data_IF_598664755578
#
_entry.id   IF_598664755578
#
_cell.length_a   1.000
_cell.length_b   1.000
_cell.length_c   1.000
_cell.angle_alpha   90.00
_cell.angle_beta   90.00
_cell.angle_gamma   90.00
#
_symmetry.space_group_name_H-M   'P 1'
#
loop_
_entity.id
_entity.type
_entity.pdbx_description
1 polymer ?
#
# COMPACT_ATOMS: atom_id res chain seq x y z
N UNK A 1 77.29 36.96 27.44
CA UNK A 1 76.39 37.80 26.54
C UNK A 1 75.39 36.21 26.40
N UNK A 2 74.33 36.11 26.92
CA UNK A 2 73.13 35.16 26.96
C UNK A 2 71.64 35.95 27.02
N UNK A 3 70.83 35.73 26.20
CA UNK A 3 69.33 36.45 26.53
C UNK A 3 68.09 35.66 27.21
N UNK A 4 67.63 35.99 28.08
CA UNK A 4 66.55 35.35 28.92
C UNK A 4 64.54 36.27 28.24
N UNK A 5 64.70 35.93 27.50
CA UNK A 5 63.48 36.11 27.04
C UNK A 5 61.99 35.69 28.27
N UNK A 6 61.54 37.16 28.76
CA UNK A 6 60.77 36.80 29.79
C UNK A 6 59.08 36.89 28.64
N UNK A 7 58.28 35.95 28.79
CA UNK A 7 56.63 35.96 28.31
C UNK A 7 56.14 37.01 28.50
N UNK A 8 55.14 37.75 27.94
CA UNK A 8 53.77 38.65 28.37
C UNK A 8 52.83 37.85 29.53
N UNK A 9 52.97 37.99 30.24
CA UNK A 9 51.79 37.33 31.32
C UNK A 9 50.57 37.98 30.54
N UNK A 10 49.40 37.39 30.07
CA UNK A 10 48.36 37.99 29.50
C UNK A 10 47.39 38.11 30.87
N UNK A 11 47.13 39.39 31.53
CA UNK A 11 46.37 40.06 32.41
C UNK A 11 45.00 39.99 32.05
N UNK A 12 44.04 39.03 32.51
CA UNK A 12 42.95 38.91 32.15
C UNK A 12 41.81 40.72 32.89
N UNK A 13 42.01 41.32 31.94
CA UNK A 13 40.65 42.16 32.70
C UNK A 13 39.86 42.26 32.17
N UNK A 14 39.15 41.96 33.49
CA UNK A 14 37.99 41.88 33.94
C UNK A 14 37.43 42.99 33.79
N UNK A 15 36.35 43.34 32.46
CA UNK A 15 36.00 44.61 32.09
C UNK A 15 34.65 45.19 32.98
N UNK A 16 34.86 46.54 33.79
CA UNK A 16 34.13 46.09 35.42
C UNK A 16 32.50 46.50 34.48
N UNK A 17 31.62 45.54 35.16
CA UNK A 17 30.38 45.89 34.17
C UNK A 17 29.62 46.76 34.76
N UNK A 18 29.23 47.05 33.42
CA UNK A 18 28.39 48.40 33.24
C UNK A 18 26.90 48.59 34.50
N UNK A 19 26.93 49.52 34.85
CA UNK A 19 26.04 50.01 36.12
C UNK A 19 24.44 49.54 35.70
N UNK A 20 24.02 49.32 34.38
CA UNK A 20 22.71 48.69 34.06
C UNK A 20 22.84 46.95 33.87
N UNK A 21 23.82 46.77 33.86
CA UNK A 21 24.30 44.99 34.20
C UNK A 21 24.11 44.53 35.95
N UNK A 22 24.58 45.54 36.68
CA UNK A 22 24.68 45.13 38.15
C UNK A 22 23.34 45.46 38.82
N UNK A 23 22.21 46.65 37.97
CA UNK A 23 21.18 46.80 38.22
C UNK A 23 19.83 45.49 37.88
N UNK A 24 19.89 45.26 36.49
CA UNK A 24 19.62 44.10 36.19
C UNK A 24 19.80 42.78 37.14
N UNK A 25 20.68 42.19 37.09
CA UNK A 25 21.59 41.69 38.21
C UNK A 25 20.84 41.40 39.70
N UNK A 26 20.57 42.83 40.13
CA UNK A 26 20.48 43.13 41.76
C UNK A 26 18.62 43.25 41.53
N UNK A 27 17.92 43.43 40.39
CA UNK A 27 16.70 42.57 40.23
C UNK A 27 16.22 41.46 40.37
N UNK A 28 17.16 40.55 39.41
CA UNK A 28 16.82 38.88 39.22
C UNK A 28 16.98 38.45 40.47
N UNK A 29 17.73 39.09 41.49
CA UNK A 29 18.79 38.34 42.69
C UNK A 29 17.33 38.53 43.56
N UNK A 30 16.58 40.04 43.87
CA UNK A 30 15.49 40.09 44.08
C UNK A 30 14.04 39.61 44.06
N UNK A 31 14.07 39.58 42.78
CA UNK A 31 13.09 38.51 42.28
C UNK A 31 13.20 37.28 42.36
N UNK A 32 14.51 36.56 42.25
CA UNK A 32 14.86 35.17 42.62
C UNK A 32 14.22 35.25 44.24
N UNK A 33 15.05 35.86 44.99
CA UNK A 33 14.64 35.90 46.50
C UNK A 33 13.29 36.15 47.20
N UNK A 34 12.37 36.70 46.12
CA UNK A 34 11.13 37.01 46.65
C UNK A 34 10.31 35.42 46.01
N UNK A 35 10.41 34.66 44.90
CA UNK A 35 10.02 34.04 44.60
C UNK A 35 10.47 32.94 45.31
N UNK A 36 11.75 32.61 46.08
CA UNK A 36 12.33 31.82 46.71
C UNK A 36 11.12 31.74 48.24
N UNK A 37 11.32 32.54 48.59
CA UNK A 37 10.62 33.02 49.89
C UNK A 37 9.19 32.54 49.67
N UNK A 38 8.33 32.75 48.85
CA UNK A 38 6.93 32.87 48.48
C UNK A 38 6.96 31.25 48.19
N UNK A 39 7.56 30.56 47.74
CA UNK A 39 8.01 28.87 47.74
C UNK A 39 8.10 28.53 49.08
N UNK A 40 8.80 29.31 49.87
CA UNK A 40 9.42 28.35 50.90
C UNK A 40 7.96 29.10 51.88
N UNK A 41 7.22 29.79 52.17
CA UNK A 41 6.33 30.33 53.21
C UNK A 41 4.80 29.59 52.03
N UNK A 42 4.72 29.30 51.18
CA UNK A 42 3.53 28.18 50.55
C UNK A 42 3.59 26.44 51.00
N UNK A 43 5.39 26.32 50.75
CA UNK A 43 5.57 24.79 51.31
C UNK A 43 5.52 24.67 52.93
N UNK A 44 5.74 25.49 53.78
CA UNK A 44 5.92 25.48 55.35
C UNK A 44 3.79 25.80 55.56
N UNK A 45 3.39 26.14 54.93
CA UNK A 45 1.54 26.42 55.10
C UNK A 45 1.17 24.99 54.30
N UNK A 46 1.62 24.40 53.79
CA UNK A 46 1.35 23.42 53.34
C UNK A 46 1.56 22.25 54.03
N UNK A 47 2.68 22.31 55.11
CA UNK A 47 3.17 21.19 55.91
C UNK A 47 4.21 20.29 55.26
N UNK A 48 5.02 20.95 54.43
CA UNK A 48 6.38 20.48 54.02
C UNK A 48 6.74 20.45 52.74
N UNK A 49 7.66 20.12 52.08
CA UNK A 49 7.90 19.87 50.55
C UNK A 49 7.61 18.70 50.44
N UNK A 50 7.34 17.10 51.22
CA UNK A 50 7.29 16.19 50.94
C UNK A 50 5.67 16.23 50.19
N UNK A 51 4.46 17.05 51.19
CA UNK A 51 3.17 17.03 51.45
C UNK A 51 2.56 17.68 50.04
N UNK A 52 3.50 19.33 50.02
CA UNK A 52 2.94 20.04 48.76
C UNK A 52 3.53 19.32 47.01
N UNK A 53 4.80 18.61 47.59
CA UNK A 53 5.28 17.48 46.00
C UNK A 53 4.20 16.29 45.65
N UNK A 54 3.65 15.87 46.80
CA UNK A 54 2.71 14.91 46.56
C UNK A 54 0.93 15.35 46.10
N UNK A 55 0.93 16.63 46.39
CA UNK A 55 -0.44 17.71 45.91
C UNK A 55 -0.07 17.62 44.22
N UNK A 56 0.66 18.40 44.20
CA UNK A 56 1.30 19.03 42.71
C UNK A 56 1.62 17.68 41.97
N UNK A 57 2.13 16.82 42.04
CA UNK A 57 2.45 15.74 41.45
C UNK A 57 0.64 14.43 41.16
N UNK A 58 0.05 14.71 42.09
CA UNK A 58 -1.62 14.58 41.66
C UNK A 58 -2.08 15.16 40.97
N UNK A 59 -2.20 16.72 41.06
CA UNK A 59 -3.14 17.89 39.98
C UNK A 59 -2.11 17.51 38.82
N UNK A 60 -1.15 17.63 38.84
CA UNK A 60 -0.28 16.70 37.73
C UNK A 60 -0.21 15.95 36.72
N UNK A 61 -0.64 14.61 37.61
CA UNK A 61 -1.17 13.43 36.89
C UNK A 61 -3.04 13.70 36.43
N UNK A 62 -3.44 14.10 36.94
CA UNK A 62 -4.51 14.38 36.54
C UNK A 62 -4.56 15.51 34.96
N UNK A 63 -3.58 16.41 34.94
CA UNK A 63 -3.44 17.39 34.66
C UNK A 63 -2.80 16.66 32.83
N UNK A 64 -1.89 15.81 33.04
CA UNK A 64 -1.08 15.06 32.54
C UNK A 64 -2.46 13.82 31.89
N UNK A 65 -2.98 13.56 32.37
CA UNK A 65 -4.21 12.33 32.08
C UNK A 65 -5.23 13.26 31.23
N UNK A 66 -5.72 14.15 31.36
CA UNK A 66 -6.53 15.37 30.26
C UNK A 66 -5.88 15.81 28.53
N UNK A 67 -4.50 16.39 29.13
CA UNK A 67 -3.54 16.80 28.25
C UNK A 67 -2.59 16.12 27.45
N UNK A 68 -2.92 14.64 28.31
CA UNK A 68 -1.70 13.47 27.57
C UNK A 68 -2.22 12.79 26.32
N UNK A 69 -3.90 12.53 26.22
CA UNK A 69 -4.21 12.34 25.07
C UNK A 69 -4.09 13.38 23.82
N UNK A 70 -4.29 14.31 23.64
CA UNK A 70 -3.63 15.38 22.45
C UNK A 70 -2.25 15.15 21.98
N UNK A 71 -1.27 15.03 23.23
CA UNK A 71 0.07 14.80 23.16
C UNK A 71 0.47 13.08 22.29
N UNK A 72 -0.45 12.18 22.99
CA UNK A 72 -0.17 10.88 22.26
C UNK A 72 -0.75 10.98 20.97
N UNK A 73 -2.07 11.49 20.67
CA UNK A 73 -2.34 11.42 19.37
C UNK A 73 -1.78 12.05 18.12
N UNK A 74 -0.96 13.06 18.59
CA UNK A 74 -0.38 14.01 17.83
C UNK A 74 1.42 13.03 17.62
N UNK A 75 1.79 12.50 19.03
CA UNK A 75 2.79 11.68 18.59
C UNK A 75 2.85 10.67 17.96
N UNK A 76 1.30 10.16 17.69
CA UNK A 76 1.32 8.68 16.93
C UNK A 76 0.79 8.79 15.56
N UNK A 77 0.19 10.68 15.24
CA UNK A 77 0.07 10.72 13.61
C UNK A 77 1.44 11.15 13.29
N UNK A 78 2.31 11.72 13.91
CA UNK A 78 3.68 11.98 13.60
C UNK A 78 4.43 10.68 13.39
N UNK A 79 4.73 9.63 13.96
CA UNK A 79 5.17 8.15 13.90
C UNK A 79 4.44 7.43 12.55
N UNK A 80 3.10 7.06 12.66
CA UNK A 80 2.61 7.13 11.23
C UNK A 80 2.81 7.73 9.58
N UNK A 81 3.12 9.23 9.94
CA UNK A 81 3.38 10.07 8.81
C UNK A 81 5.14 9.58 8.27
N UNK A 82 5.35 9.13 9.47
CA UNK A 82 7.57 9.13 9.49
C UNK A 82 7.71 7.59 8.78
N UNK A 83 6.82 6.75 9.32
CA UNK A 83 6.78 5.27 9.31
C UNK A 83 5.99 4.88 7.44
N UNK A 84 5.02 5.49 7.16
CA UNK A 84 4.41 5.07 6.14
C UNK A 84 5.10 6.16 4.72
N UNK A 85 5.62 7.14 5.22
CA UNK A 85 6.74 8.25 4.10
C UNK A 85 8.08 7.45 3.75
N UNK A 86 8.28 6.52 4.66
CA UNK A 86 9.57 5.52 4.12
C UNK A 86 9.30 5.05 3.47
N UNK A 87 8.41 4.08 4.15
CA UNK A 87 7.99 2.66 3.54
C UNK A 87 7.32 3.09 1.94
N UNK A 88 6.42 4.26 1.41
CA UNK A 88 5.87 4.99 0.43
C UNK A 88 7.02 5.09 -0.48
N UNK A 89 7.97 6.00 0.36
CA UNK A 89 9.22 6.38 -0.78
C UNK A 89 10.12 5.43 -1.19
N UNK A 90 9.86 4.09 -0.61
CA UNK A 90 11.03 3.29 -0.62
C UNK A 90 10.44 1.87 -1.93
N UNK A 91 11.10 1.73 -3.07
CA UNK A 91 10.71 1.14 -4.32
C UNK A 91 10.69 -0.04 -4.01
N UNK A 92 11.96 -0.66 -3.07
CA UNK A 92 11.95 -1.89 -2.73
C UNK A 92 10.66 -2.59 -1.87
N UNK A 93 10.03 -1.67 -0.87
CA UNK A 93 9.38 -2.06 -0.05
C UNK A 93 7.93 -2.27 -0.87
N UNK A 94 7.67 -1.23 -1.90
CA UNK A 94 6.46 -1.62 -2.71
C UNK A 94 6.47 -2.61 -3.65
N UNK A 95 7.69 -3.59 -3.83
CA UNK A 95 8.21 -4.52 -4.99
C UNK A 95 7.78 -5.74 -3.68
N UNK A 96 8.15 -5.36 -2.24
CA UNK A 96 7.99 -6.33 -1.58
C UNK A 96 6.56 -6.93 -1.19
N UNK A 97 5.74 -5.80 -1.22
CA UNK A 97 4.06 -5.91 -0.77
C UNK A 97 3.40 -6.84 -1.66
N UNK A 98 3.87 -6.30 -3.17
CA UNK A 98 3.32 -7.55 -4.46
C UNK A 98 3.68 -8.40 -4.26
N UNK A 99 5.01 -8.91 -3.82
CA UNK A 99 5.64 -10.58 -3.76
C UNK A 99 4.88 -11.29 -2.95
N UNK A 100 4.68 -10.68 -1.86
CA UNK A 100 3.88 -11.34 -0.92
C UNK A 100 2.51 -11.66 -1.06
N UNK A 101 2.27 -10.58 -2.01
CA UNK A 101 0.18 -11.07 -2.30
C UNK A 101 0.53 -11.73 -3.53
N UNK A 102 1.58 -11.75 -4.63
CA UNK A 102 1.38 -12.89 -5.64
C UNK A 102 1.96 -14.20 -5.00
N UNK A 103 2.71 -14.07 -4.11
CA UNK A 103 3.61 -15.64 -3.14
C UNK A 103 2.21 -16.06 -2.08
N UNK A 104 1.62 -15.37 -1.73
CA UNK A 104 0.30 -16.05 -1.02
C UNK A 104 -0.75 -16.34 -2.02
N UNK A 105 -0.85 -15.08 -3.17
CA UNK A 105 -1.91 -15.82 -4.44
C UNK A 105 -1.94 -17.25 -4.56
N UNK A 106 -0.56 -17.46 -5.14
CA UNK A 106 -0.02 -18.43 -5.81
C UNK A 106 -0.19 -19.62 -4.75
N UNK A 107 0.30 -19.55 -3.45
CA UNK A 107 -0.04 -20.75 -2.68
C UNK A 107 -1.68 -20.90 -2.21
N UNK A 108 -2.39 -19.95 -2.46
CA UNK A 108 -3.86 -20.51 -2.19
C UNK A 108 -4.22 -20.62 -3.81
N UNK A 109 -3.62 -21.01 -4.69
CA UNK A 109 -3.87 -21.43 -6.43
C UNK A 109 -4.68 -22.68 -6.11
N UNK A 110 -4.28 -23.81 -5.53
CA UNK A 110 -5.05 -24.93 -5.07
C UNK A 110 -6.22 -24.41 -4.35
N UNK A 111 -6.61 -23.87 -3.65
CA UNK A 111 -8.07 -23.83 -2.56
C UNK A 111 -9.05 -22.83 -3.74
N UNK A 112 -10.50 -23.65 -4.24
CA UNK A 112 -11.24 -22.90 -4.95
C UNK A 112 -11.95 -21.81 -4.25
N UNK A 113 -12.09 -20.50 -4.76
CA UNK A 113 -12.58 -19.29 -4.11
C UNK A 113 -11.31 -18.71 -3.14
N UNK A 114 -10.23 -19.16 -2.52
CA UNK A 114 -9.65 -18.51 -1.64
C UNK A 114 -8.83 -17.62 -2.18
N UNK A 115 -9.03 -16.42 -1.58
CA UNK A 115 -7.65 -15.39 -1.82
C UNK A 115 -7.31 -14.14 -1.14
N UNK A 116 -5.71 -13.94 -1.36
CA UNK A 116 -5.23 -12.60 -0.73
C UNK A 116 -6.00 -11.28 -0.95
N UNK A 117 -6.19 -10.71 -0.11
CA UNK A 117 -6.98 -9.43 -0.54
C UNK A 117 -6.36 -8.55 0.95
N UNK A 118 -5.41 -8.16 1.86
CA UNK A 118 -5.15 -7.87 3.00
C UNK A 118 -3.52 -8.53 2.87
N UNK A 119 -2.89 -7.40 3.39
CA UNK A 119 -1.54 -7.32 4.32
C UNK A 119 -1.27 -6.34 5.25
N UNK A 120 -0.70 -6.60 6.49
CA UNK A 120 -0.10 -5.98 7.54
C UNK A 120 1.00 -6.03 6.77
N UNK A 121 1.92 -4.92 7.29
CA UNK A 121 3.54 -5.02 7.21
C UNK A 121 4.15 -4.50 8.40
N UNK A 122 5.12 -5.09 9.16
CA UNK A 122 6.27 -4.41 10.06
C UNK A 122 7.59 -4.55 10.08
N UNK A 123 8.63 -3.97 10.65
CA UNK A 123 10.02 -4.17 10.44
C UNK A 123 9.97 -5.91 11.28
N UNK A 124 10.48 -6.60 10.16
CA UNK A 124 10.45 -7.80 10.10
C UNK A 124 9.48 -8.87 10.42
N UNK A 125 8.46 -8.34 9.94
CA UNK A 125 7.35 -9.56 9.87
C UNK A 125 6.17 -9.00 9.03
N UNK A 126 5.51 -9.84 8.29
CA UNK A 126 3.96 -9.66 7.60
C UNK A 126 3.32 -10.66 8.09
N UNK A 127 1.87 -9.99 7.85
CA UNK A 127 0.51 -11.14 7.92
C UNK A 127 -0.45 -10.58 6.51
N UNK A 128 -0.66 -11.75 5.55
CA UNK A 128 -1.68 -11.66 4.74
C UNK A 128 -2.73 -11.93 5.00
N UNK A 129 -4.00 -11.31 4.75
CA UNK A 129 -5.38 -11.49 4.92
C UNK A 129 -6.19 -12.28 3.63
N UNK A 130 -6.63 -13.01 4.33
CA UNK A 130 -7.02 -13.97 3.15
C UNK A 130 -8.48 -14.13 3.13
N UNK A 131 -9.60 -14.02 2.35
CA UNK A 131 -10.64 -14.41 2.09
C UNK A 131 -11.19 -15.72 1.40
N UNK A 132 -11.01 -16.83 2.45
CA UNK A 132 -11.79 -18.08 2.71
C UNK A 132 -13.05 -18.91 3.00
N UNK A 133 -13.47 -20.17 2.22
CA UNK A 133 -14.56 -20.15 3.28
C UNK A 133 -13.90 -21.46 4.88
N UNK A 134 -13.06 -21.60 4.36
CA UNK A 134 -11.70 -22.66 5.53
C UNK A 134 -10.13 -22.10 4.78
N UNK A 135 -9.81 -21.39 5.91
CA UNK A 135 -8.35 -21.21 5.43
C UNK A 135 -8.33 -22.67 5.20
N UNK A 136 -6.94 -23.05 4.41
CA UNK A 136 -6.29 -23.95 3.70
C UNK A 136 -4.96 -23.97 4.75
N UNK A 137 -4.55 -25.20 5.46
CA UNK A 137 -3.61 -25.50 6.01
C UNK A 137 -1.71 -24.03 5.49
N UNK A 138 -1.09 -23.08 6.03
CA UNK A 138 -0.47 -22.57 4.86
C UNK A 138 0.73 -23.46 4.40
N UNK A 139 1.24 -23.24 3.63
CA UNK A 139 2.37 -23.88 2.84
C UNK A 139 3.80 -23.09 3.32
N UNK A 140 4.97 -23.92 4.12
CA UNK A 140 6.10 -23.75 3.90
C UNK A 140 6.52 -22.08 3.10
N UNK A 141 7.21 -20.83 3.61
CA UNK A 141 7.43 -20.74 4.70
C UNK A 141 6.23 -19.52 5.42
N UNK A 142 4.94 -20.32 4.92
CA UNK A 142 4.03 -19.45 5.48
C UNK A 142 3.46 -20.09 6.92
N UNK A 143 3.08 -19.01 7.79
CA UNK A 143 2.89 -19.79 9.26
C UNK A 143 1.16 -19.15 9.08
N UNK A 144 0.64 -20.44 10.47
CA UNK A 144 -0.85 -19.34 10.71
C UNK A 144 -1.15 -18.32 11.89
N UNK A 145 -1.85 -17.67 11.27
CA UNK A 145 -2.04 -16.28 12.51
C UNK A 145 -3.05 -16.84 14.11
N UNK A 146 -2.77 -17.20 14.64
CA UNK A 146 -3.76 -17.74 15.48
C UNK A 146 -4.52 -16.27 16.30
N UNK A 147 -3.99 -15.53 16.13
CA UNK A 147 -4.73 -13.89 16.53
C UNK A 147 -5.95 -13.80 16.24
N UNK A 148 -6.78 -13.50 17.42
CA UNK A 148 -8.34 -12.55 16.91
C UNK A 148 -8.50 -11.70 15.95
N UNK A 149 -8.70 -12.52 14.51
CA UNK A 149 -8.99 -11.64 13.39
C UNK A 149 -9.76 -11.83 12.14
N UNK A 150 -9.17 -11.68 10.83
CA UNK A 150 -9.40 -11.77 9.92
C UNK A 150 -8.54 -13.39 9.55
N UNK A 151 -9.01 -14.31 9.00
CA UNK A 151 -8.15 -15.44 8.78
C UNK A 151 -7.08 -14.58 7.63
N UNK A 152 -5.70 -15.22 8.13
CA UNK A 152 -4.75 -14.84 7.81
C UNK A 152 -2.82 -15.68 7.86
N UNK A 153 -2.56 -15.53 7.05
CA UNK A 153 -0.93 -15.93 7.23
C UNK A 153 0.01 -15.25 7.49
N UNK A 154 0.72 -15.74 8.44
CA UNK A 154 2.21 -14.57 8.93
C UNK A 154 3.40 -14.64 8.24
N UNK A 155 4.40 -14.16 7.84
CA UNK A 155 5.62 -14.82 7.51
C UNK A 155 6.62 -13.82 8.18
N UNK A 156 7.63 -14.07 9.21
CA UNK A 156 8.86 -13.26 9.79
C UNK A 156 9.43 -13.27 8.49
N UNK A 157 10.14 -11.82 8.68
CA UNK A 157 11.18 -11.22 7.38
C UNK A 157 12.02 -11.15 7.71
N UNK A 158 12.86 -11.77 7.41
CA UNK A 158 14.82 -11.76 7.85
C UNK A 158 14.89 -10.64 7.13
N UNK A 159 15.86 -9.99 7.96
CA UNK A 159 16.73 -8.09 7.23
C UNK A 159 17.73 -8.96 6.40
N UNK A 160 18.37 -10.46 6.44
CA UNK A 160 19.14 -10.79 5.36
C UNK A 160 18.47 -11.29 4.22
N UNK A 161 17.34 -11.06 3.90
CA UNK A 161 17.06 -11.43 2.52
C UNK A 161 17.06 -10.31 0.93
N UNK A 162 17.37 -8.65 2.37
CA UNK A 162 17.87 -7.76 1.23
C UNK A 162 19.22 -7.93 0.59
N UNK A 163 20.00 -8.54 1.29
CA UNK A 163 21.43 -8.65 0.96
C UNK A 163 21.55 -9.54 -0.13
N UNK A 164 20.95 -9.61 -1.31
CA UNK A 164 21.49 -10.47 -2.91
C UNK A 164 23.15 -10.38 -2.95
N UNK A 165 23.63 -11.11 -1.62
CA UNK A 165 25.24 -11.82 -2.08
C UNK A 165 25.23 -12.41 -0.38
N UNK A 166 24.73 -13.95 -0.51
CA UNK A 166 25.06 -14.61 0.75
C UNK A 166 25.73 -16.17 -0.04
N UNK A 167 26.93 -16.76 -0.08
CA UNK A 167 27.43 -17.42 -1.09
C UNK A 167 27.94 -18.73 -0.22
N UNK A 168 26.88 -18.49 1.00
CA UNK A 168 27.06 -20.00 2.31
C UNK A 168 25.30 -20.57 2.34
N UNK A 169 25.04 -21.54 1.91
CA UNK A 169 24.11 -22.17 2.06
C UNK A 169 24.18 -23.20 3.15
N UNK A 170 22.80 -22.22 3.90
CA UNK A 170 22.23 -22.34 5.10
C UNK A 170 20.63 -22.35 4.62
N UNK A 171 19.39 -22.56 5.08
CA UNK A 171 18.33 -22.86 4.50
C UNK A 171 17.37 -21.98 4.92
N UNK A 172 17.53 -20.62 4.64
CA UNK A 172 16.71 -19.62 4.94
C UNK A 172 15.43 -19.60 3.83
N UNK A 173 14.18 -19.90 4.04
CA UNK A 173 13.57 -20.06 2.97
C UNK A 173 12.97 -19.13 1.82
N UNK A 174 13.84 -18.58 0.92
CA UNK A 174 13.28 -17.56 0.24
C UNK A 174 11.97 -17.49 0.05
N UNK A 175 10.95 -16.52 -0.30
CA UNK A 175 9.77 -16.21 -0.68
C UNK A 175 9.79 -16.91 -2.31
N UNK A 176 8.84 -17.91 -2.19
CA UNK A 176 9.54 -18.74 -3.67
C UNK A 176 9.09 -17.56 -4.91
N UNK A 177 9.62 -17.75 -6.03
CA UNK A 177 9.15 -17.31 -7.02
C UNK A 177 7.97 -17.48 -7.87
N UNK A 178 7.32 -16.90 -7.26
CA UNK A 178 5.60 -16.34 -7.89
C UNK A 178 5.19 -16.26 -8.92
N UNK A 179 5.10 -17.63 -9.28
CA UNK A 179 4.92 -17.69 -11.23
C UNK A 179 3.56 -16.86 -11.05
N UNK A 180 3.24 -16.07 -11.69
CA UNK A 180 1.66 -15.32 -11.89
C UNK A 180 0.53 -16.22 -11.85
N UNK A 181 -0.55 -16.40 -11.05
CA UNK A 181 -1.48 -17.09 -11.08
C UNK A 181 -2.41 -17.41 -12.26
N UNK A 182 -2.09 -18.92 -12.42
CA UNK A 182 -2.38 -19.15 -13.25
C UNK A 182 -3.99 -18.91 -13.74
N UNK A 183 -4.43 -18.21 -14.69
CA UNK A 183 -5.97 -17.93 -15.34
C UNK A 183 -6.26 -16.89 -14.82
N UNK A 184 -5.64 -16.04 -13.63
CA UNK A 184 -5.67 -14.92 -13.22
C UNK A 184 -4.82 -13.21 -14.48
N UNK A 185 -5.60 -13.07 -14.94
CA UNK A 185 -4.97 -11.97 -15.97
C UNK A 185 -4.46 -10.94 -15.12
N UNK A 186 -4.78 -10.65 -13.91
CA UNK A 186 -4.35 -9.15 -13.58
C UNK A 186 -3.26 -9.34 -11.89
N UNK A 187 -2.13 -8.80 -11.70
CA UNK A 187 -0.99 -8.64 -11.02
C UNK A 187 -2.47 -7.99 -9.64
N UNK A 188 -1.69 -8.23 -8.57
CA UNK A 188 -2.10 -7.30 -7.06
C UNK A 188 -2.05 -6.03 -7.31
N UNK A 189 -2.59 -5.41 -7.06
CA UNK A 189 -2.92 -3.80 -7.36
C UNK A 189 -2.82 -3.37 -5.83
N UNK A 190 -1.54 -3.42 -4.95
CA UNK A 190 -1.88 -2.65 -3.22
C UNK A 190 -1.23 -1.33 -3.18
N UNK A 191 -2.47 -0.73 -2.18
CA UNK A 191 -2.24 0.25 -1.72
C UNK A 191 -2.08 0.75 -0.36
N UNK A 192 -1.19 1.49 0.62
CA UNK A 192 -1.51 1.52 1.76
C UNK A 192 -2.84 2.63 2.24
N UNK A 193 -3.38 1.58 2.98
CA UNK A 193 -4.89 2.79 3.59
C UNK A 193 -5.14 3.28 4.56
N UNK A 194 -3.76 3.22 5.96
CA UNK A 194 -3.07 3.09 7.06
C UNK A 194 -2.29 2.61 8.05
N UNK A 195 -2.54 2.77 8.73
CA UNK A 195 -1.79 2.67 10.36
C UNK A 195 -2.43 1.78 11.51
N UNK A 196 -2.19 0.24 11.21
CA UNK A 196 -2.89 -0.04 12.39
C UNK A 196 -1.70 -1.07 13.46
N UNK A 197 -1.82 -0.63 14.85
CA UNK A 197 -0.36 -0.88 16.01
C UNK A 197 0.69 -1.18 15.41
N UNK A 198 1.17 0.27 14.94
CA UNK A 198 2.03 0.41 14.34
C UNK A 198 3.15 -0.69 12.98
N UNK A 199 2.01 -1.63 12.33
CA UNK A 199 2.33 -1.90 10.97
C UNK A 199 1.40 -1.33 10.20
N UNK A 200 2.19 -0.82 8.70
CA UNK A 200 1.37 -0.22 7.80
C UNK A 200 0.09 -1.64 7.09
N UNK A 201 -0.94 -1.35 7.00
CA UNK A 201 -2.24 -1.51 6.35
C UNK A 201 -2.10 -1.29 4.97
N UNK A 202 -1.94 -2.87 4.11
CA UNK A 202 -2.21 -2.49 2.41
C UNK A 202 -3.61 -3.38 2.30
N UNK A 203 -4.02 -2.93 0.86
CA UNK A 203 -5.49 -3.45 0.44
C UNK A 203 -4.89 -3.58 -0.97
N UNK A 204 -5.04 -4.80 -1.82
CA UNK A 204 -5.07 -5.23 -2.88
C UNK A 204 -6.27 -5.13 -3.66
N UNK A 205 -6.39 -3.90 -4.34
CA UNK A 205 -7.67 -3.32 -4.82
C UNK A 205 -8.44 -3.98 -6.37
N UNK A 206 -7.10 -5.43 -6.69
CA UNK A 206 -7.32 -5.66 -7.87
C UNK A 206 -8.14 -7.15 -7.21
N UNK A 207 -8.01 -7.56 -6.03
CA UNK A 207 -8.60 -8.91 -4.97
C UNK A 207 -10.91 -8.26 -5.64
N UNK A 208 -11.15 -9.00 -5.02
CA UNK A 208 -12.49 -9.32 -4.90
C UNK A 208 -13.03 -8.36 -5.91
N UNK A 209 -14.36 -7.35 -5.68
CA UNK A 209 -15.22 -6.84 -6.46
C UNK A 209 -14.53 -5.84 -7.33
N UNK A 210 -13.64 -5.31 -7.34
CA UNK A 210 -12.78 -4.25 -7.82
C UNK A 210 -13.80 -2.94 -7.99
N UNK A 211 -14.06 -2.81 -7.44
CA UNK A 211 -15.59 -1.64 -7.12
C UNK A 211 -14.86 -1.12 -5.68
N UNK A 212 -14.89 -0.42 -5.19
CA UNK A 212 -14.01 0.34 -4.00
C UNK A 212 -15.01 1.80 -3.73
N UNK A 213 -15.54 1.89 -2.70
CA UNK A 213 -16.46 2.79 -2.58
C UNK A 213 -15.70 3.83 -0.78
N UNK A 214 -15.41 4.97 -0.99
CA UNK A 214 -14.86 5.28 -0.18
C UNK A 214 -16.07 6.09 0.80
N UNK A 215 -16.64 5.88 1.89
CA UNK A 215 -17.79 6.55 2.42
C UNK A 215 -17.69 7.17 4.01
N UNK A 216 -18.51 7.95 4.66
CA UNK A 216 -18.23 8.79 6.01
C UNK A 216 -18.07 10.31 5.90
N UNK A 217 -17.24 10.46 6.87
CA UNK A 217 -16.85 12.16 7.11
C UNK A 217 -16.31 12.66 5.26
N UNK A 218 -16.95 14.00 4.80
CA UNK A 218 -16.52 13.70 3.90
C UNK A 218 -15.33 14.64 3.31
N UNK A 219 -14.97 15.47 4.56
CA UNK A 219 -13.34 15.79 4.44
C UNK A 219 -12.18 14.69 4.80
N UNK A 220 -12.38 13.55 5.36
CA UNK A 220 -11.80 12.74 5.84
C UNK A 220 -11.33 11.69 4.67
N UNK A 221 -13.11 11.31 4.05
CA UNK A 221 -13.62 10.28 2.99
C UNK A 221 -12.77 11.02 1.65
N UNK A 222 -12.70 12.05 0.86
CA UNK A 222 -11.96 12.60 0.02
C UNK A 222 -10.67 12.51 0.43
N UNK A 223 -9.70 13.01 1.33
CA UNK A 223 -8.87 13.12 1.72
C UNK A 223 -7.98 11.44 1.64
N UNK A 224 -8.68 10.50 1.99
CA UNK A 224 -8.41 9.25 1.42
C UNK A 224 -8.70 8.63 0.29
N UNK A 225 -9.71 8.87 -0.83
CA UNK A 225 -9.83 9.08 -1.98
C UNK A 225 -8.50 9.57 -2.84
N UNK A 226 -8.02 10.54 -2.43
CA UNK A 226 -7.29 11.45 -3.25
C UNK A 226 -5.77 10.83 -2.64
N UNK A 227 -5.14 10.28 -1.60
CA UNK A 227 -4.57 10.03 -1.36
C UNK A 227 -4.32 8.55 -2.23
N UNK A 228 -5.47 7.39 -2.17
CA UNK A 228 -5.45 6.62 -2.91
C UNK A 228 -5.10 6.25 -4.00
N UNK A 229 -5.88 7.29 -4.97
CA UNK A 229 -5.59 7.96 -6.67
C UNK A 229 -4.04 8.23 -6.87
N UNK A 230 -3.83 9.05 -5.78
CA UNK A 230 -2.33 9.76 -5.59
C UNK A 230 -1.06 8.54 -5.33
N UNK A 231 -1.31 7.51 -4.88
CA UNK A 231 -0.69 6.04 -4.43
C UNK A 231 -1.06 5.31 -5.99
N UNK A 232 -1.67 5.40 -6.40
CA UNK A 232 -1.42 4.51 -7.76
C UNK A 232 -1.00 5.40 -9.16
N UNK A 233 -1.34 6.51 -9.08
CA UNK A 233 -0.86 7.04 -10.15
C UNK A 233 1.09 7.55 -9.93
N UNK A 234 1.66 6.76 -9.32
CA UNK A 234 2.75 6.43 -8.94
C UNK A 234 3.65 5.70 -9.57
N UNK A 235 4.66 5.99 -10.67
CA UNK A 235 5.75 5.26 -10.85
C UNK A 235 6.23 3.78 -10.06
N UNK A 236 5.41 2.68 -11.15
CA UNK A 236 5.93 1.27 -10.71
C UNK A 236 4.54 0.74 -9.98
N UNK A 237 3.17 1.41 -9.78
CA UNK A 237 2.29 1.33 -9.07
C UNK A 237 1.42 -0.09 -10.02
N UNK A 238 2.19 0.27 -11.75
CA UNK A 238 1.38 -1.05 -11.81
C UNK A 238 0.24 -0.59 -12.65
N UNK A 239 -0.48 0.68 -12.41
CA UNK A 239 -1.73 1.09 -12.77
C UNK A 239 -1.73 2.29 -13.71
N UNK A 240 -2.80 2.71 -14.77
CA UNK A 240 -2.89 3.45 -15.51
C UNK A 240 -4.25 4.36 -14.66
N UNK A 241 -3.95 5.27 -14.54
CA UNK A 241 -4.88 6.02 -13.42
C UNK A 241 -6.00 6.70 -14.36
N UNK A 242 -7.28 6.80 -14.59
CA UNK A 242 -7.93 7.81 -15.50
C UNK A 242 -8.74 8.63 -13.90
N UNK A 243 -8.89 9.78 -13.87
CA UNK A 243 -9.07 10.56 -12.84
C UNK A 243 -10.57 11.38 -13.82
N UNK A 244 -11.85 11.07 -13.23
CA UNK A 244 -12.78 11.62 -13.97
C UNK A 244 -13.03 13.38 -13.46
N UNK A 245 -13.79 14.22 -13.83
CA UNK A 245 -14.34 15.28 -13.54
C UNK A 245 -15.06 15.48 -12.25
N UNK A 246 -14.84 15.95 -11.18
CA UNK A 246 -15.39 16.41 -10.06
C UNK A 246 -15.04 15.56 -8.91
N UNK A 247 -13.82 14.84 -9.09
CA UNK A 247 -13.38 14.41 -8.25
C UNK A 247 -12.54 14.95 -7.27
N UNK A 248 -11.86 16.07 -7.94
CA UNK A 248 -10.78 17.07 -7.32
C UNK A 248 -10.83 18.46 -7.94
N UNK A 249 -10.81 19.83 -7.00
CA UNK A 249 -11.29 21.12 -7.35
C UNK A 249 -9.89 21.38 -8.39
N UNK A 250 -9.07 21.08 -8.00
CA UNK A 250 -7.92 21.79 -9.36
C UNK A 250 -7.48 21.07 -10.48
N UNK A 251 -8.46 20.26 -10.75
CA UNK A 251 -8.28 18.97 -11.77
C UNK A 251 -9.87 18.55 -12.70
N UNK A 252 -9.68 19.22 -13.58
CA UNK A 252 -10.68 19.20 -14.53
C UNK A 252 -10.25 17.94 -15.25
N UNK A 253 -11.02 16.84 -14.69
CA UNK A 253 -10.81 15.58 -15.15
C UNK A 253 -11.91 15.38 -16.38
N UNK A 254 -11.60 13.72 -17.20
CA UNK A 254 -12.78 13.68 -18.65
C UNK A 254 -14.58 13.60 -17.44
N UNK A 255 -15.49 13.65 -18.35
CA UNK A 255 -16.66 13.37 -18.04
C UNK A 255 -16.93 11.37 -17.94
N UNK A 256 -17.39 11.09 -16.75
CA UNK A 256 -17.38 9.52 -16.45
C UNK A 256 -18.07 8.88 -17.74
N UNK A 257 -18.77 10.04 -18.23
CA UNK A 257 -19.99 8.77 -19.22
C UNK A 257 -19.41 8.89 -20.72
N UNK A 258 -18.14 9.52 -20.98
CA UNK A 258 -17.26 9.27 -22.20
C UNK A 258 -16.07 8.38 -21.84
N UNK A 259 -15.35 8.30 -20.67
CA UNK A 259 -14.53 7.53 -20.17
C UNK A 259 -15.10 5.76 -20.21
N UNK A 260 -16.62 5.64 -19.59
CA UNK A 260 -17.19 4.44 -19.92
C UNK A 260 -17.63 3.96 -21.17
N UNK A 261 -17.78 5.18 -22.38
CA UNK A 261 -17.79 4.28 -23.25
C UNK A 261 -16.58 3.90 -23.84
N UNK A 262 -15.04 4.94 -23.99
CA UNK A 262 -13.65 4.56 -24.54
C UNK A 262 -13.57 2.95 -23.40
N UNK A 263 -13.58 2.41 -22.45
CA UNK A 263 -13.60 1.78 -21.71
C UNK A 263 -14.78 0.53 -22.44
N UNK A 264 -15.77 0.41 -23.31
CA UNK A 264 -16.72 -0.32 -23.46
C UNK A 264 -15.57 -0.57 -24.88
N UNK A 265 -15.69 0.48 -25.71
CA UNK A 265 -14.90 0.37 -26.40
C UNK A 265 -13.65 -0.44 -26.70
N UNK A 266 -13.04 -0.03 -25.89
CA UNK A 266 -11.64 -1.09 -25.77
C UNK A 266 -11.98 -2.09 -25.52
N UNK A 267 -13.15 -2.26 -24.23
CA UNK A 267 -13.35 -3.88 -23.88
C UNK A 267 -13.75 -5.04 -24.92
N UNK A 268 -14.30 -4.48 -25.77
CA UNK A 268 -14.48 -4.85 -27.33
C UNK A 268 -13.78 -5.75 -28.15
N UNK A 269 -12.67 -5.01 -27.93
CA UNK A 269 -11.19 -5.24 -29.44
C UNK A 269 -10.34 -5.90 -28.71
N UNK A 270 -9.89 -5.75 -26.97
CA UNK A 270 -9.35 -6.73 -26.20
C UNK A 270 -9.46 -8.04 -26.05
N UNK A 271 -10.55 -8.34 -26.44
CA UNK A 271 -10.48 -9.74 -26.63
C UNK A 271 -9.46 -10.91 -27.55
N UNK A 272 -9.14 -10.14 -28.33
CA UNK A 272 -7.86 -11.11 -29.20
C UNK A 272 -6.71 -10.49 -29.66
N UNK A 273 -6.08 -9.71 -28.83
CA UNK A 273 -4.50 -9.11 -28.54
C UNK A 273 -3.94 -9.06 -26.93
N UNK A 274 -2.67 -8.87 -27.16
CA UNK A 274 -2.10 -9.81 -25.98
C UNK A 274 -1.49 -8.43 -25.08
N UNK A 275 -2.00 -9.04 -23.85
CA UNK A 275 -1.58 -8.44 -22.16
C UNK A 275 -0.91 -7.34 -22.27
N UNK A 276 -0.93 -5.89 -22.36
CA UNK A 276 0.17 -4.67 -22.28
C UNK A 276 -0.30 -5.00 -20.58
N UNK A 277 0.34 -5.39 -19.45
CA UNK A 277 0.98 -5.52 -18.14
C UNK A 277 0.01 -4.62 -17.36
N UNK A 278 -0.61 -3.73 -17.39
CA UNK A 278 -0.86 -1.93 -16.47
C UNK A 278 -2.52 -2.87 -16.21
N UNK A 279 -2.83 -2.20 -14.68
CA UNK A 279 -4.17 -2.47 -14.82
C UNK A 279 -4.68 -0.79 -14.56
N UNK A 280 -6.04 -1.10 -15.11
CA UNK A 280 -6.74 0.35 -15.28
C UNK A 280 -8.21 0.69 -14.28
N UNK A 281 -7.43 1.96 -13.68
CA UNK A 281 -7.82 2.53 -12.56
C UNK A 281 -9.01 3.49 -12.95
N UNK A 282 -10.16 3.51 -12.97
CA UNK A 282 -11.37 4.87 -13.17
C UNK A 282 -11.50 5.05 -11.16
N UNK A 283 -10.84 6.62 -11.29
CA UNK A 283 -11.55 7.39 -10.40
C UNK A 283 -12.43 8.07 -10.73
N UNK A 284 -13.82 8.42 -9.84
CA UNK A 284 -14.95 8.88 -9.72
C UNK A 284 -15.24 9.32 -8.75
N UNK A 285 -16.27 10.11 -9.13
CA UNK A 285 -17.36 10.92 -7.54
C UNK A 285 -19.06 10.80 -8.01
N UNK A 286 -19.46 10.15 -6.80
CA UNK A 286 -20.69 10.24 -6.85
C UNK A 286 -21.45 9.90 -8.30
N UNK A 287 -21.02 8.79 -8.65
CA UNK A 287 -21.69 8.10 -10.08
C UNK A 287 -23.18 7.75 -9.41
N UNK A 288 -24.10 8.26 -11.36
CA UNK A 288 -25.34 7.97 -11.22
C UNK A 288 -25.51 6.54 -10.95
N UNK A 289 -26.88 5.98 -10.30
CA UNK A 289 -27.29 4.78 -10.36
C UNK A 289 -26.73 3.09 -11.79
N UNK A 290 -26.82 4.22 -12.92
CA UNK A 290 -26.78 3.85 -14.17
C UNK A 290 -25.27 3.49 -14.44
N UNK A 291 -24.89 4.78 -14.41
CA UNK A 291 -23.22 4.75 -14.18
C UNK A 291 -22.45 4.10 -13.63
N UNK A 292 -22.78 3.97 -11.90
CA UNK A 292 -22.49 2.46 -11.11
C UNK A 292 -22.77 1.21 -11.44
N UNK A 293 -23.69 1.26 -12.12
CA UNK A 293 -24.13 -0.70 -13.04
C UNK A 293 -22.80 -0.42 -13.94
N UNK A 294 -22.99 -0.32 -14.79
CA UNK A 294 -21.55 0.32 -15.77
C UNK A 294 -20.22 -0.37 -15.31
N UNK A 295 -20.30 0.75 -14.49
CA UNK A 295 -18.57 0.42 -13.64
C UNK A 295 -18.54 -0.67 -12.86
N UNK A 296 -19.77 -1.24 -12.31
CA UNK A 296 -19.52 -2.57 -11.82
C UNK A 296 -19.53 -3.83 -12.21
N UNK A 297 -20.22 -3.71 -13.76
CA UNK A 297 -20.06 -4.70 -15.06
C UNK A 297 -18.90 -4.91 -15.38
N UNK A 298 -17.48 -3.47 -15.88
CA UNK A 298 -16.56 -3.58 -15.96
C UNK A 298 -15.06 -3.95 -15.10
N UNK A 299 -15.75 -3.40 -13.70
CA UNK A 299 -14.93 -4.13 -12.42
C UNK A 299 -15.18 -5.73 -12.67
N UNK A 300 -16.18 -6.39 -13.16
CA UNK A 300 -16.69 -8.13 -12.71
C UNK A 300 -16.24 -8.55 -14.42
N UNK A 301 -15.83 -8.11 -14.88
CA UNK A 301 -15.44 -8.56 -16.11
C UNK A 301 -13.49 -8.25 -15.80
N UNK A 302 -13.70 -8.05 -15.11
CA UNK A 302 -12.03 -7.81 -14.44
C UNK A 302 -11.15 -6.48 -15.55
N UNK A 303 -12.14 -5.62 -16.40
CA UNK A 303 -11.29 -5.03 -17.13
C UNK A 303 -10.48 -3.49 -16.45
N UNK A 304 -11.37 -3.19 -15.72
CA UNK A 304 -10.78 -1.60 -14.39
C UNK A 304 -10.84 -2.22 -12.93
N UNK A 305 -10.32 -1.58 -11.87
CA UNK A 305 -10.72 -1.13 -10.91
C UNK A 305 -10.84 0.19 -10.73
N UNK A 306 -11.82 0.22 -9.97
CA UNK A 306 -12.79 1.58 -9.60
C UNK A 306 -12.49 2.03 -8.06
N UNK A 307 -12.01 3.36 -8.18
CA UNK A 307 -12.60 3.93 -7.05
C UNK A 307 -13.93 5.27 -7.02
N UNK A 308 -13.78 5.35 -5.78
CA UNK A 308 -15.79 5.94 -5.98
C UNK A 308 -15.77 6.80 -4.62
N UNK A 309 -16.02 8.14 -5.05
CA UNK A 309 -16.11 9.08 -3.46
C UNK A 309 -17.49 8.74 -3.61
N UNK A 310 -17.97 8.27 -1.75
CA UNK A 310 -19.51 8.22 -1.83
C UNK A 310 -20.29 6.95 -1.96
N UNK A 311 -21.09 6.51 -1.74
CA UNK A 311 -21.29 5.10 -1.68
C UNK A 311 -22.13 4.57 -2.97
N UNK A 312 -21.45 3.29 -3.32
CA UNK A 312 -21.63 2.63 -4.70
C UNK A 312 -23.27 1.13 -4.80
N UNK A 313 -24.39 1.34 -5.20
CA UNK A 313 -25.10 0.25 -5.38
C UNK A 313 -23.81 -0.83 -6.10
N UNK A 314 -23.94 -1.75 -5.48
CA UNK A 314 -23.56 -3.48 -6.06
C UNK A 314 -22.74 -4.04 -5.27
N UNK A 315 -21.98 -5.33 -5.62
CA UNK A 315 -20.87 -5.95 -5.18
C UNK A 315 -19.75 -4.85 -4.84
N UNK A 316 -19.47 -4.77 -3.95
CA UNK A 316 -18.54 -3.59 -3.74
C UNK A 316 -18.00 -3.61 -2.19
N UNK A 317 -16.40 -2.67 -1.99
CA UNK A 317 -16.11 -2.72 -0.58
C UNK A 317 -15.97 -1.50 -0.60
N UNK A 318 -16.17 -1.31 0.98
CA UNK A 318 -16.85 -0.10 1.49
C UNK A 318 -16.20 0.60 2.57
N UNK A 319 -14.92 1.46 2.08
CA UNK A 319 -13.93 2.08 3.25
C UNK A 319 -14.22 3.14 3.70
N UNK A 320 -15.08 3.36 5.14
CA UNK A 320 -15.60 3.71 5.71
C UNK A 320 -14.66 4.38 6.24
N UNK A 321 -14.85 5.79 6.66
CA UNK A 321 -13.93 6.77 7.24
C UNK A 321 -14.49 7.60 8.38
N UNK A 322 -13.70 8.09 9.30
CA UNK A 322 -14.53 8.88 10.54
C UNK A 322 -13.69 10.16 10.50
N UNK A 323 -14.35 11.03 10.93
CA UNK A 323 -13.93 12.36 11.08
C UNK A 323 -12.68 12.33 12.02
N UNK A 324 -12.13 11.54 12.42
CA UNK A 324 -10.96 11.53 12.76
C UNK A 324 -9.84 11.01 12.65
N UNK A 325 -10.60 10.43 11.19
CA UNK A 325 -9.31 9.85 10.09
C UNK A 325 -9.21 7.93 10.25
N UNK A 326 -9.91 7.87 10.90
CA UNK A 326 -10.20 5.82 11.16
C UNK A 326 -10.91 5.52 9.96
N UNK A 327 -9.96 4.65 8.99
CA UNK A 327 -10.64 3.95 8.20
C UNK A 327 -11.06 2.39 8.51
N UNK A 328 -12.34 2.21 8.10
CA UNK A 328 -13.07 0.56 8.32
C UNK A 328 -13.33 0.21 7.16
N UNK A 329 -13.60 -1.30 7.09
CA UNK A 329 -14.68 -2.17 6.09
C UNK A 329 -14.37 -3.48 7.15
N UNK A 330 -15.59 -3.32 7.72
CA UNK A 330 -15.86 -4.88 8.80
C UNK A 330 -15.72 -6.25 7.94
N UNK A 331 -16.33 -5.67 6.51
CA UNK A 331 -16.81 -7.23 5.43
C UNK A 331 -15.21 -7.57 5.35
N UNK A 332 -14.41 -6.65 5.35
CA UNK A 332 -13.04 -6.95 5.38
C UNK A 332 -12.03 -7.32 6.72
N UNK A 333 -12.79 -7.35 8.09
CA UNK A 333 -12.18 -7.15 8.94
C UNK A 333 -10.95 -6.13 9.02
N UNK A 334 -11.12 -5.01 7.90
CA UNK A 334 -10.17 -4.14 8.03
C UNK A 334 -10.48 -2.61 9.10
N UNK A 335 -9.30 -2.23 9.97
CA UNK A 335 -9.46 -1.31 10.57
C UNK A 335 -8.00 -0.38 10.72
N UNK A 336 -7.94 0.69 10.23
CA UNK A 336 -6.80 1.43 10.62
C UNK A 336 -6.90 2.60 10.61
N UNK A 337 -6.00 3.65 10.42
CA UNK A 337 -5.64 4.78 11.07
C UNK A 337 -4.61 5.66 9.97
N UNK A 338 -5.98 6.37 8.95
CA UNK A 338 -5.48 6.76 7.53
C UNK A 338 -4.93 8.20 7.93
N UNK A 339 -5.61 8.73 8.98
CA UNK A 339 -5.12 10.59 9.20
C UNK A 339 -3.55 10.86 8.82
N UNK A 340 -2.37 10.12 8.80
CA UNK A 340 -1.03 10.03 8.78
C UNK A 340 -0.86 9.71 7.15
N UNK A 341 -1.55 9.28 6.09
CA UNK A 341 -1.60 8.70 5.00
C UNK A 341 -1.36 10.00 4.04
N UNK A 342 -2.16 10.65 3.67
CA UNK A 342 -2.09 11.67 2.59
C UNK A 342 -0.95 12.55 2.48
N UNK A 343 -0.23 13.20 4.22
CA UNK A 343 1.26 13.55 4.42
C UNK A 343 2.29 12.59 3.89
N UNK A 344 2.08 11.37 4.00
CA UNK A 344 2.62 10.55 3.77
C UNK A 344 2.95 10.52 2.12
N UNK A 345 1.74 10.23 1.68
CA UNK A 345 1.77 9.70 0.28
C UNK A 345 2.41 11.49 -0.19
N UNK A 346 1.98 12.46 -0.12
CA UNK A 346 2.60 13.74 -0.29
C UNK A 346 4.33 13.70 0.19
N UNK A 347 4.86 13.47 0.68
CA UNK A 347 6.24 13.11 1.11
C UNK A 347 6.72 12.12 0.04
N UNK A 348 6.36 11.08 -0.12
CA UNK A 348 6.60 10.29 -1.62
C UNK A 348 6.59 10.60 -2.64
N UNK A 349 4.99 11.26 -3.22
CA UNK A 349 5.42 11.82 -4.79
C UNK A 349 6.54 13.06 -4.46
N UNK A 350 6.68 13.50 -3.83
CA UNK A 350 8.23 14.56 -3.99
C UNK A 350 9.28 13.95 -4.13
N UNK A 351 9.68 12.99 -2.78
CA UNK A 351 10.92 12.17 -3.35
C UNK A 351 10.81 11.37 -4.72
N UNK A 352 10.03 11.26 -5.43
CA UNK A 352 9.63 10.74 -7.04
C UNK A 352 9.67 11.72 -7.49
N UNK A 353 9.05 12.42 -7.52
CA UNK A 353 9.72 14.39 -8.40
C UNK A 353 10.94 14.46 -8.18
N UNK A 354 11.71 14.18 -7.34
CA UNK A 354 13.07 14.49 -6.70
C UNK A 354 14.05 13.04 -7.71
N UNK A 355 13.74 11.69 -7.65
CA UNK A 355 14.52 11.18 -8.31
C UNK A 355 14.20 11.12 -9.59
N UNK A 356 13.34 11.20 -10.57
CA UNK A 356 13.00 11.72 -11.81
C UNK A 356 13.91 13.19 -12.42
N UNK A 357 14.11 14.07 -11.79
CA UNK A 357 14.82 15.18 -11.83
C UNK A 357 16.24 15.03 -11.95
N UNK A 358 16.59 14.00 -10.87
CA UNK A 358 18.36 13.76 -10.74
C UNK A 358 18.65 12.02 -11.58
N UNK A 359 17.42 11.31 -12.04
CA UNK A 359 18.06 10.82 -13.08
C UNK A 359 18.46 10.92 -14.38
N UNK A 360 20.04 11.15 -14.56
CA UNK A 360 20.79 11.49 -16.33
C UNK A 360 19.76 11.11 -17.10
N UNK A 361 19.06 11.72 -17.90
CA UNK A 361 18.52 11.69 -19.42
C UNK A 361 19.02 10.79 -19.92
N UNK A 362 19.06 9.47 -20.27
CA UNK A 362 19.99 8.78 -21.39
C UNK A 362 19.50 9.09 -22.77
N UNK A 363 20.16 10.37 -22.88
CA UNK A 363 20.30 10.37 -24.48
C UNK A 363 21.54 9.50 -24.87
N UNK A 364 21.41 8.39 -24.64
CA UNK A 364 21.75 8.19 -25.76
C UNK A 364 21.37 8.01 -27.16
N UNK A 365 22.10 8.64 -28.72
CA UNK A 365 21.40 8.42 -29.77
C UNK A 365 21.44 6.88 -29.87
N UNK A 366 20.26 6.32 -30.21
CA UNK A 366 19.92 5.17 -31.05
C UNK A 366 20.85 5.20 -31.81
N UNK A 367 21.93 5.04 -32.17
CA UNK A 367 22.71 4.51 -33.69
C UNK A 367 22.74 3.10 -34.07
N UNK A 368 21.80 3.82 -35.18
CA UNK A 368 21.13 2.66 -36.29
C UNK A 368 22.10 1.40 -35.96
N UNK A 369 21.62 0.34 -35.75
CA UNK A 369 22.45 -0.85 -35.74
C UNK A 369 22.95 -0.97 -37.61
N UNK A 370 24.08 -0.78 -37.20
CA UNK A 370 24.95 -1.32 -38.70
C UNK A 370 24.33 -2.31 -39.52
N UNK A 371 23.02 -2.46 -40.53
CA UNK A 371 23.08 -3.76 -41.05
C UNK A 371 24.15 -4.48 -41.33
N UNK A 372 23.43 -5.94 -41.09
CA UNK A 372 24.63 -7.21 -41.23
C UNK A 372 24.80 -7.42 -43.29
N UNK A 373 25.83 -6.94 -43.63
CA UNK A 373 26.54 -6.85 -45.11
C UNK A 373 26.12 -8.46 -45.25
N UNK A 374 25.47 -8.03 -46.64
CA UNK A 374 24.69 -8.61 -47.50
C UNK A 374 26.42 -9.21 -48.02
N UNK A 375 26.47 -10.84 -47.90
CA UNK A 375 27.65 -11.20 -48.58
C UNK A 375 26.78 -11.67 -50.08
N UNK A 376 28.13 -11.14 -50.77
CA UNK A 376 27.29 -11.24 -52.26
C UNK A 376 27.31 -12.46 -52.89
N UNK A 377 26.33 -13.13 -53.24
CA UNK A 377 26.13 -14.02 -54.12
C UNK A 377 27.38 -14.28 -55.58
N UNK A 378 28.03 -15.41 -55.39
CA UNK A 378 28.69 -16.37 -56.45
C UNK A 378 28.21 -17.29 -57.13
N UNK A 379 27.86 -17.07 -57.84
CA UNK A 379 27.05 -17.54 -58.99
C UNK A 379 27.59 -17.90 -60.29
N UNK A 380 27.44 -20.09 -60.07
CA UNK A 380 27.62 -20.49 -61.01
C UNK A 380 29.05 -20.78 -61.65
N UNK A 381 29.69 -21.78 -62.03
CA UNK A 381 29.04 -22.72 -62.82
C UNK A 381 28.37 -23.83 -63.00
N UNK A 382 27.90 -24.35 -63.64
CA UNK A 382 27.09 -26.22 -63.90
C UNK A 382 27.90 -26.69 -65.03
N UNK A 383 27.94 -27.78 -65.45
CA UNK A 383 27.27 -29.28 -65.07
C UNK A 383 27.66 -30.31 -65.14
N UNK A 384 27.36 -31.89 -65.39
CA UNK A 384 27.70 -33.10 -65.90
C UNK A 384 28.27 -33.75 -64.18
N UNK A 385 28.12 -35.28 -64.06
CA UNK A 385 26.90 -36.42 -64.97
C UNK A 385 26.90 -37.32 -63.59
N UNK A 386 26.67 -38.50 -63.83
CA UNK A 386 25.44 -39.72 -64.23
C UNK A 386 24.81 -40.47 -63.08
N UNK A 387 23.35 -40.78 -63.63
CA UNK A 387 23.24 -41.84 -62.86
C UNK A 387 22.95 -41.97 -61.44
N UNK A 388 22.01 -43.40 -61.25
CA UNK A 388 21.56 -44.43 -61.86
C UNK A 388 19.55 -43.98 -60.54
N UNK A 389 18.89 -45.09 -61.30
CA UNK A 389 17.42 -44.46 -60.56
C UNK A 389 16.94 -45.86 -60.03
N UNK A 390 15.41 -46.42 -59.83
CA UNK A 390 14.99 -46.23 -58.63
C UNK A 390 14.62 -46.90 -57.60
N UNK A 391 13.90 -47.22 -56.33
CA UNK A 391 12.84 -47.09 -55.59
C UNK A 391 11.76 -46.86 -54.99
N UNK A 392 10.52 -47.26 -55.25
CA UNK A 392 9.21 -46.98 -54.86
C UNK A 392 9.29 -46.96 -53.35
N UNK A 393 8.20 -46.66 -52.73
CA UNK A 393 6.95 -46.64 -51.85
C UNK A 393 5.98 -45.38 -51.60
N UNK A 394 4.77 -45.73 -51.65
CA UNK A 394 3.75 -44.60 -51.56
C UNK A 394 3.13 -44.19 -49.83
N UNK A 395 2.62 -43.05 -49.89
CA UNK A 395 2.16 -42.22 -48.27
C UNK A 395 0.86 -43.35 -48.23
N UNK A 396 0.54 -43.18 -46.76
CA UNK A 396 -0.79 -43.46 -46.55
C UNK A 396 -1.85 -42.57 -45.55
N UNK A 397 -2.93 -42.49 -46.02
CA UNK A 397 -3.83 -41.55 -45.75
C UNK A 397 -4.55 -41.57 -44.39
N UNK A 398 -5.55 -40.26 -44.35
CA UNK A 398 -5.98 -40.08 -42.80
C UNK A 398 -7.28 -41.04 -42.39
N UNK A 399 -7.18 -41.03 -40.93
CA UNK A 399 -8.74 -41.16 -40.16
C UNK A 399 -9.10 -40.06 -38.84
N UNK A 400 -10.17 -39.78 -38.41
CA UNK A 400 -11.30 -39.82 -38.92
C UNK A 400 -12.38 -38.73 -37.71
N UNK A 401 -13.20 -37.53 -38.63
CA UNK A 401 -14.18 -36.70 -38.25
C UNK A 401 -15.14 -37.88 -37.06
N UNK A 402 -15.57 -37.47 -36.01
CA UNK A 402 -17.03 -38.18 -35.28
C UNK A 402 -17.67 -37.29 -34.60
N UNK A 403 -18.85 -36.82 -35.24
CA UNK A 403 -19.46 -35.56 -34.34
C UNK A 403 -20.30 -35.95 -33.70
N UNK A 404 -20.87 -35.57 -32.73
CA UNK A 404 -22.53 -35.98 -32.28
C UNK A 404 -22.68 -36.14 -30.46
N UNK A 405 -23.81 -35.76 -30.27
CA UNK A 405 -24.37 -35.41 -28.94
C UNK A 405 -25.39 -35.99 -27.82
N UNK A 406 -25.42 -36.01 -26.49
CA UNK A 406 -26.36 -36.05 -25.80
C UNK A 406 -25.90 -35.58 -24.37
N UNK A 407 -26.80 -34.25 -23.62
CA UNK A 407 -27.66 -33.88 -22.91
C UNK A 407 -28.18 -34.64 -21.71
N UNK A 408 -28.21 -34.35 -20.95
CA UNK A 408 -29.54 -34.21 -19.64
C UNK A 408 -28.93 -35.09 -18.15
N UNK A 409 -28.36 -34.69 -17.61
CA UNK A 409 -28.58 -34.84 -16.10
C UNK A 409 -28.87 -33.97 -14.69
N UNK A 410 -29.95 -33.44 -14.54
CA UNK A 410 -30.17 -33.34 -13.22
C UNK A 410 -29.94 -34.10 -12.56
N UNK A 411 -29.43 -33.65 -11.17
CA UNK A 411 -30.62 -34.53 -9.88
C UNK A 411 -31.34 -33.39 -8.75
N UNK A 412 -32.55 -33.97 -9.08
CA UNK A 412 -33.38 -33.32 -8.40
C UNK A 412 -33.23 -33.75 -6.71
N UNK A 413 -33.05 -33.29 -5.57
CA UNK A 413 -33.57 -33.79 -4.04
C UNK A 413 -34.09 -32.27 -3.70
N UNK A 414 -35.23 -32.12 -2.99
CA UNK A 414 -35.69 -31.08 -2.59
C UNK A 414 -35.58 -31.70 -0.88
N UNK A 415 -35.00 -31.15 0.04
CA UNK A 415 -35.56 -31.64 1.54
C UNK A 415 -35.73 -30.52 2.45
N UNK A 416 -37.39 -30.60 2.38
CA UNK A 416 -38.37 -29.67 3.17
C UNK A 416 -37.55 -29.96 4.92
N UNK A 417 -37.66 -28.65 5.48
CA UNK A 417 -37.92 -28.48 6.96
C UNK A 417 -38.28 -26.95 7.26
N UNK A 418 -38.93 -27.03 8.47
CA UNK A 418 -40.32 -25.97 8.24
C UNK A 418 -39.36 -25.09 9.09
N UNK A 419 -39.92 -23.60 8.93
CA UNK A 419 -39.90 -22.14 9.63
C UNK A 419 -40.99 -22.67 11.44
N UNK A 420 -40.30 -22.64 11.99
CA UNK A 420 -40.89 -22.05 13.32
C UNK A 420 -40.73 -20.45 13.91
N UNK A 421 -41.46 -19.82 13.92
CA UNK A 421 -41.80 -18.57 14.76
C UNK A 421 -41.72 -18.68 15.86
N UNK A 422 -40.85 -18.39 17.09
CA UNK A 422 -41.11 -18.25 18.29
C UNK A 422 -41.26 -16.66 18.42
N UNK A 423 -42.55 -16.27 18.41
CA UNK A 423 -43.06 -15.06 19.27
C UNK A 423 -43.73 -15.11 20.41
N UNK A 424 -42.81 -14.24 20.99
CA UNK A 424 -42.98 -14.19 22.84
C UNK A 424 -43.20 -12.41 23.40
N UNK A 425 -44.54 -11.90 23.10
CA UNK A 425 -44.29 -10.64 23.35
C UNK A 425 -44.58 -10.79 24.84
N UNK A 426 -45.02 -9.38 25.42
CA UNK A 426 -45.54 -8.61 26.76
C UNK A 426 -46.00 -9.74 27.38
N UNK A 427 -45.80 -9.88 28.64
CA UNK A 427 -46.52 -9.01 30.05
C UNK A 427 -45.70 -8.67 31.61
#
# INVERSE_FOLDING_TARGET
MTAGARGPGHLIALAKPDKSVWTVILVAVVVLLLFFLLLRHVVRKHGGWRRCRRRVARELALTRQAFGEPLRAYRRHRRGVRTLARQLSDPRAGLLVRRLLDAAGAALGTAPGAFAYGLRTQPGWAAVQIAARRLPEPPAPWETDDGPGPQSWCLELDNSEISVDSVTGDHTAALPDAVPRAGARVRPLPVAVGMADDACVHLDLAAGPRMISVEGDSAARTRLLHALAAQLDRPGSGASVTVTDGVHPHHHGERLDTVLRELQDTFSQESEEAVTATTGVVVCADPTREQARKLGALAASGTVVCLVDGPVPGHSWALRVDARGRVTAPELGLYADCAPLSRAVAAAVRVDRRRSRRAPERRGPVEPAVEPRTQPERRAPEPHELTEEPALAAPAAPARTLTGPDLLSEPTTARTRPNQASSTGDE
#
